data_IF_627389874040
#
_entry.id   IF_627389874040
#
_cell.length_a   1.000
_cell.length_b   1.000
_cell.length_c   1.000
_cell.angle_alpha   90.00
_cell.angle_beta   90.00
_cell.angle_gamma   90.00
#
_symmetry.space_group_name_H-M   'P 1'
#
loop_
_entity.id
_entity.type
_entity.pdbx_description
1 polymer ?
#
# COMPACT_ATOMS: atom_id res chain seq x y z
N UNK A 1 8.04 4.76 -2.17
CA UNK A 1 7.16 5.24 -3.17
C UNK A 1 6.51 6.36 -3.02
N UNK A 2 6.52 7.57 -3.96
CA UNK A 2 6.02 9.24 -3.90
C UNK A 2 4.71 8.97 -4.46
N UNK A 3 3.93 9.30 -3.32
CA UNK A 3 2.37 9.93 -3.70
C UNK A 3 1.92 10.83 -5.51
N UNK A 4 2.56 11.16 -5.87
CA UNK A 4 2.74 11.56 -7.35
C UNK A 4 2.29 10.69 -8.11
N UNK A 5 3.47 9.37 -8.18
CA UNK A 5 3.26 7.86 -8.62
C UNK A 5 1.76 7.54 -9.19
N UNK A 6 1.67 7.55 -7.75
CA UNK A 6 0.20 6.74 -7.69
C UNK A 6 -0.81 7.57 -8.03
N UNK A 7 -0.61 8.53 -8.34
CA UNK A 7 -2.31 9.72 -8.66
C UNK A 7 -2.18 9.53 -9.91
N UNK A 8 -1.07 8.82 -10.70
CA UNK A 8 -1.43 8.83 -12.43
C UNK A 8 -1.67 7.19 -12.54
N UNK A 9 -1.48 6.39 -11.62
CA UNK A 9 -1.72 5.13 -12.58
C UNK A 9 -3.49 4.71 -12.48
N UNK A 10 -3.55 3.86 -13.16
CA UNK A 10 -5.17 3.13 -13.53
C UNK A 10 -5.48 2.59 -11.97
N UNK A 11 -6.59 2.56 -11.56
CA UNK A 11 -7.39 1.74 -10.83
C UNK A 11 -7.28 0.76 -10.42
N UNK A 12 -7.11 -0.41 -11.36
CA UNK A 12 -6.51 -1.73 -11.87
C UNK A 12 -4.99 -1.75 -11.21
N UNK A 13 -4.48 -1.11 -11.67
CA UNK A 13 -2.83 -1.08 -11.15
C UNK A 13 -2.70 -1.01 -9.63
N UNK A 14 -3.54 0.26 -9.37
CA UNK A 14 -3.75 0.39 -7.65
C UNK A 14 -3.89 -0.71 -7.20
N UNK A 15 -5.12 -1.20 -7.32
CA UNK A 15 -5.67 -2.93 -6.88
C UNK A 15 -4.84 -4.09 -6.95
N UNK A 16 -4.29 -3.92 -7.60
CA UNK A 16 -2.88 -5.08 -7.74
C UNK A 16 -1.85 -4.88 -6.80
N UNK A 17 -0.98 -3.30 -7.13
CA UNK A 17 -0.07 -3.27 -5.87
C UNK A 17 -0.83 -2.90 -4.93
N UNK A 18 -2.24 -2.86 -4.22
CA UNK A 18 -2.32 -3.23 -2.76
C UNK A 18 -2.37 -4.82 -2.25
N UNK A 19 -2.26 -5.28 -3.43
CA UNK A 19 -2.87 -7.31 -3.18
C UNK A 19 -1.19 -7.58 -2.74
N UNK A 20 -0.49 -7.04 -3.82
CA UNK A 20 0.88 -7.69 -3.44
C UNK A 20 1.21 -6.75 -2.19
N UNK A 21 1.19 -5.69 -1.49
CA UNK A 21 1.62 -4.73 -0.62
C UNK A 21 1.11 -5.59 0.99
N UNK A 22 0.01 -5.84 0.43
CA UNK A 22 -0.84 -6.78 1.50
C UNK A 22 0.09 -8.07 1.59
N UNK A 23 0.42 -8.99 0.64
CA UNK A 23 0.65 -10.02 0.25
C UNK A 23 2.40 -10.30 1.33
N UNK A 24 2.97 -8.92 0.88
CA UNK A 24 4.53 -8.53 1.22
C UNK A 24 4.65 -8.30 2.92
N UNK A 25 3.06 -7.57 3.05
CA UNK A 25 3.08 -7.38 4.90
C UNK A 25 2.56 -8.82 5.68
N UNK A 26 1.33 -9.55 4.92
CA UNK A 26 1.69 -10.98 5.55
C UNK A 26 3.39 -11.64 5.88
N UNK A 27 3.90 -11.82 4.90
CA UNK A 27 5.08 -12.37 4.79
C UNK A 27 6.14 -11.76 5.60
N UNK A 28 5.75 -10.16 5.74
CA UNK A 28 7.02 -9.99 7.26
C UNK A 28 6.04 -10.30 8.48
N UNK A 29 4.80 -10.25 8.53
CA UNK A 29 4.36 -11.31 9.84
C UNK A 29 4.66 -12.11 9.83
N UNK A 30 4.47 -13.39 9.58
CA UNK A 30 4.85 -14.58 9.59
C UNK A 30 6.53 -14.73 9.61
N UNK A 31 7.26 -13.82 9.18
CA UNK A 31 9.32 -13.80 9.64
C UNK A 31 8.85 -13.12 11.02
N UNK A 32 8.28 -12.30 11.19
CA UNK A 32 8.24 -11.60 12.66
C UNK A 32 8.04 -12.87 13.54
N UNK A 33 7.04 -13.38 13.19
CA UNK A 33 6.21 -14.32 14.72
C UNK A 33 7.38 -15.66 14.71
N UNK A 34 8.21 -15.82 13.74
CA UNK A 34 9.20 -16.59 13.89
C UNK A 34 10.93 -16.39 13.66
N UNK A 35 11.07 -14.74 14.89
CA UNK A 35 12.16 -14.08 15.72
C UNK A 35 12.90 -13.65 14.43
N UNK A 36 12.84 -14.00 13.80
CA UNK A 36 14.19 -13.77 12.50
C UNK A 36 14.28 -12.79 11.83
N UNK A 37 13.34 -11.58 11.96
CA UNK A 37 13.37 -10.43 11.31
C UNK A 37 14.34 -9.07 12.24
N UNK A 38 15.12 -8.68 11.78
CA UNK A 38 15.94 -7.82 12.37
C UNK A 38 15.31 -6.60 11.95
N UNK A 39 14.69 -6.41 10.53
CA UNK A 39 14.08 -5.20 9.54
C UNK A 39 12.34 -4.92 10.19
N UNK A 40 12.29 -4.46 11.71
CA UNK A 40 11.26 -3.81 11.47
C UNK A 40 10.64 -2.83 11.08
N UNK A 41 11.34 -1.86 10.47
CA UNK A 41 11.40 -0.61 9.77
C UNK A 41 10.55 -0.64 8.42
N UNK A 42 10.69 -2.11 7.57
CA UNK A 42 9.64 -2.74 6.14
C UNK A 42 8.55 -2.41 6.71
N UNK A 43 8.05 -2.91 7.28
CA UNK A 43 6.66 -3.18 7.91
C UNK A 43 6.29 -1.61 7.86
N UNK A 44 6.45 -0.69 8.67
CA UNK A 44 5.95 0.49 8.54
C UNK A 44 6.44 0.99 7.41
N UNK A 45 7.05 1.00 6.74
CA UNK A 45 6.75 1.46 5.21
C UNK A 45 5.73 0.61 4.53
N UNK A 46 5.59 -0.52 4.32
CA UNK A 46 4.93 -0.93 3.09
C UNK A 46 3.22 -0.76 4.02
N UNK A 47 2.90 -0.45 5.14
CA UNK A 47 1.88 0.09 5.68
C UNK A 47 1.49 1.41 5.37
N UNK A 48 2.61 2.00 5.01
CA UNK A 48 2.49 4.18 4.39
C UNK A 48 2.11 3.98 3.52
N UNK A 49 3.03 2.30 2.41
CA UNK A 49 2.64 2.23 0.93
C UNK A 49 1.00 2.06 0.76
N UNK A 50 0.56 1.12 1.90
CA UNK A 50 -0.72 0.52 1.40
C UNK A 50 -1.83 2.04 1.82
N UNK A 51 -1.71 3.01 2.94
CA UNK A 51 -2.70 3.60 3.26
C UNK A 51 -1.82 4.65 1.98
N UNK A 52 -1.29 5.11 1.69
CA UNK A 52 -0.82 6.12 0.57
C UNK A 52 -1.94 5.51 -1.05
N UNK A 53 -1.91 4.18 -1.30
CA UNK A 53 -2.85 3.62 -2.66
C UNK A 53 -4.01 3.73 -1.60
N UNK A 54 -4.68 3.52 -0.79
CA UNK A 54 -6.06 3.46 -0.63
C UNK A 54 -6.25 4.98 -0.77
N UNK A 55 -5.89 6.28 0.12
CA UNK A 55 -5.58 7.51 -0.04
C UNK A 55 -6.05 7.82 -1.88
N UNK A 56 -4.91 7.96 -2.38
CA UNK A 56 -5.14 7.62 -3.60
C UNK A 56 -6.54 7.39 -4.68
N UNK A 57 -7.04 5.83 -4.14
CA UNK A 57 -8.51 5.33 -4.62
C UNK A 57 -9.70 6.23 -3.98
N UNK A 58 -9.56 6.28 -2.64
CA UNK A 58 -10.48 7.74 -2.02
C UNK A 58 -10.62 8.64 -2.44
N UNK A 59 -9.86 10.17 -3.10
CA UNK A 59 -9.29 10.86 -3.51
C UNK A 59 -10.08 10.97 -5.02
N UNK A 60 -9.80 10.16 -5.69
CA UNK A 60 -10.60 10.01 -7.23
C UNK A 60 -11.78 9.24 -6.84
N UNK A 61 -12.68 9.02 -5.76
CA UNK A 61 -14.38 8.91 -5.64
C UNK A 61 -14.75 10.40 -5.07
N UNK A 62 -14.07 11.00 -3.97
CA UNK A 62 -14.83 12.17 -3.98
C UNK A 62 -14.34 13.30 -5.23
N UNK A 63 -13.46 12.97 -6.22
CA UNK A 63 -13.51 13.95 -6.96
C UNK A 63 -14.52 13.58 -8.13
N UNK A 64 -15.25 12.29 -8.08
CA UNK A 64 -16.30 12.00 -8.65
C UNK A 64 -17.73 12.14 -8.40
N UNK A 65 -18.02 12.70 -6.62
CA UNK A 65 -18.87 13.07 -6.39
C UNK A 65 -19.29 14.60 -5.66
N UNK A 66 -17.97 15.22 -6.55
CA UNK A 66 -18.37 16.77 -6.75
C UNK A 66 -18.43 16.87 -7.91
N UNK A 67 -19.20 16.16 -8.92
CA UNK A 67 -19.17 16.53 -9.93
C UNK A 67 -20.46 15.86 -10.48
#
# INVERSE_FOLDING_TARGET
MKYKELKNKPKAELKRMLKENHEKLQDMRFKIANRSLKNVKGINNTKKIIARILTALGQENKNKEKK
#
